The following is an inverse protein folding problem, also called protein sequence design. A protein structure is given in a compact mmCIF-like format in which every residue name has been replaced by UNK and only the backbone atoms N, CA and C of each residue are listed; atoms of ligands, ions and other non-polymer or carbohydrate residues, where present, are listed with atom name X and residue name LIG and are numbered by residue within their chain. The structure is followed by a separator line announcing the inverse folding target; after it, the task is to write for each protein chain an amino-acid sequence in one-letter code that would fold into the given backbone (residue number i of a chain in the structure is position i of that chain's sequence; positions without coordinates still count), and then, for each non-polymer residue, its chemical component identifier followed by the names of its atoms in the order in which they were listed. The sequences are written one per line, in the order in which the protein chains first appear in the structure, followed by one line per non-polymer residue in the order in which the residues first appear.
data_IF_168714586366
#
_entry.id   IF_168714586366
#
_cell.length_a   1.000
_cell.length_b   1.000
_cell.length_c   1.000
_cell.angle_alpha   90.00
_cell.angle_beta   90.00
_cell.angle_gamma   90.00
#
_symmetry.space_group_name_H-M   'P 1'
#
loop_
_entity.id
_entity.type
_entity.pdbx_description
1 polymer ?
#
# COMPACT_ATOMS: atom_id res chain seq x y z
N UNK A 1 -5.69 4.80 29.50
CA UNK A 1 -6.05 4.03 28.40
C UNK A 1 -4.76 2.76 28.57
N UNK A 2 -5.02 1.72 28.86
CA UNK A 2 -3.75 1.10 28.74
C UNK A 2 -3.65 0.73 27.19
N UNK A 3 -2.56 0.63 26.81
CA UNK A 3 -2.24 0.21 25.38
C UNK A 3 -1.48 -0.92 25.55
N UNK A 4 -2.63 -2.05 25.17
CA UNK A 4 -2.25 -3.52 25.30
C UNK A 4 -0.77 -3.68 24.19
N UNK A 5 0.49 -3.91 24.84
CA UNK A 5 1.30 -4.22 24.10
C UNK A 5 0.99 -5.09 23.40
N UNK A 6 1.36 -5.32 22.02
CA UNK A 6 1.36 -6.41 20.90
C UNK A 6 1.96 -7.45 21.86
N UNK A 7 1.31 -8.58 21.73
CA UNK A 7 1.78 -10.07 22.08
C UNK A 7 3.45 -9.92 20.93
N UNK A 8 4.29 -9.37 21.67
CA UNK A 8 5.79 -10.15 20.65
C UNK A 8 5.28 -11.85 19.90
N UNK A 9 5.41 -11.94 18.72
CA UNK A 9 5.14 -13.32 18.04
C UNK A 9 5.89 -13.70 18.93
N UNK A 10 5.44 -14.92 19.53
CA UNK A 10 6.34 -16.19 20.00
C UNK A 10 7.45 -16.99 18.75
N UNK A 11 8.57 -16.50 18.97
CA UNK A 11 8.95 -17.57 18.23
C UNK A 11 8.89 -19.16 17.61
N UNK A 12 8.67 -18.78 16.19
CA UNK A 12 8.24 -20.28 15.67
C UNK A 12 9.41 -20.92 15.93
N UNK A 13 9.37 -21.96 16.19
CA UNK A 13 10.18 -23.33 16.04
C UNK A 13 9.29 -24.16 15.15
N UNK A 14 10.43 -24.33 13.91
CA UNK A 14 10.33 -25.39 13.13
C UNK A 14 10.95 -26.62 13.59
N UNK A 15 10.00 -27.86 13.66
CA UNK A 15 10.20 -28.79 14.05
C UNK A 15 10.17 -30.06 12.81
N UNK A 16 10.56 -31.14 12.62
CA UNK A 16 10.14 -32.46 11.03
C UNK A 16 9.74 -33.69 11.97
N UNK A 17 8.91 -33.49 13.26
CA UNK A 17 8.73 -34.19 13.90
C UNK A 17 6.86 -34.82 13.67
N UNK A 18 6.31 -33.76 13.13
CA UNK A 18 5.24 -33.87 12.06
C UNK A 18 4.51 -32.93 13.51
N UNK A 19 4.39 -33.11 14.92
CA UNK A 19 3.48 -32.98 15.63
C UNK A 19 3.53 -31.61 16.04
N UNK A 20 1.84 -30.99 16.49
CA UNK A 20 1.47 -29.62 15.83
C UNK A 20 1.73 -28.91 14.84
N UNK A 21 1.08 -29.44 13.37
CA UNK A 21 1.93 -28.92 12.31
C UNK A 21 0.49 -28.10 11.60
N UNK A 22 0.77 -26.35 11.68
CA UNK A 22 0.12 -25.34 11.23
C UNK A 22 0.36 -24.99 10.05
N UNK A 23 -0.95 -25.32 8.84
CA UNK A 23 -1.60 -24.69 7.66
C UNK A 23 -1.16 -22.67 7.70
N UNK A 24 -0.12 -22.88 6.80
CA UNK A 24 0.13 -21.54 6.48
C UNK A 24 0.92 -20.84 7.70
N UNK A 25 1.65 -21.83 8.66
CA UNK A 25 2.92 -21.23 9.13
C UNK A 25 3.79 -20.41 8.37
N UNK A 26 4.04 -20.39 7.56
CA UNK A 26 5.04 -19.07 7.14
C UNK A 26 4.51 -18.02 6.99
N UNK A 27 3.22 -17.66 6.96
CA UNK A 27 2.10 -16.72 7.08
C UNK A 27 2.32 -15.82 7.93
N UNK A 28 3.17 -16.55 9.55
CA UNK A 28 3.38 -15.88 10.42
C UNK A 28 4.57 -14.88 10.16
N UNK A 29 5.55 -15.31 9.41
CA UNK A 29 7.09 -14.70 9.45
C UNK A 29 6.24 -12.99 8.74
N UNK A 30 5.22 -13.04 8.14
CA UNK A 30 4.41 -11.35 7.76
C UNK A 30 4.38 -10.60 8.69
N UNK A 31 3.43 -11.53 9.63
CA UNK A 31 2.74 -10.49 10.90
C UNK A 31 4.14 -10.08 11.84
N UNK A 32 5.37 -10.82 11.87
CA UNK A 32 6.47 -10.75 12.52
C UNK A 32 7.30 -9.78 11.79
N UNK A 33 7.39 -9.33 10.62
CA UNK A 33 7.37 -8.21 9.74
C UNK A 33 7.08 -7.11 10.02
N UNK A 34 5.57 -7.19 10.23
CA UNK A 34 4.99 -6.16 10.39
C UNK A 34 5.50 -5.42 11.78
N UNK A 35 5.58 -6.03 12.42
CA UNK A 35 5.60 -5.54 14.03
C UNK A 35 7.07 -5.39 14.02
N UNK A 36 8.15 -6.39 13.62
CA UNK A 36 9.62 -5.33 13.68
C UNK A 36 9.57 -4.15 12.77
N UNK A 37 9.36 -4.28 11.53
CA UNK A 37 8.93 -2.60 10.72
C UNK A 37 8.32 -1.66 11.31
N UNK A 38 7.39 -2.38 12.95
CA UNK A 38 7.00 -1.33 13.35
C UNK A 38 5.70 -0.94 12.88
N UNK A 39 5.25 -1.57 11.28
CA UNK A 39 3.99 -0.92 10.57
C UNK A 39 2.81 -1.34 11.53
N UNK A 40 2.96 -2.44 12.34
CA UNK A 40 1.34 -2.74 12.91
C UNK A 40 1.40 -2.00 13.79
N UNK A 41 2.55 -1.13 14.61
CA UNK A 41 2.11 -0.13 16.03
C UNK A 41 2.16 1.15 15.01
N UNK A 42 2.50 1.89 14.08
CA UNK A 42 2.01 2.49 13.16
C UNK A 42 0.29 2.49 12.49
N UNK A 43 -0.25 1.45 12.32
CA UNK A 43 -1.09 1.27 12.52
C UNK A 43 -2.35 1.47 13.90
N UNK A 44 -1.75 1.05 14.83
CA UNK A 44 -2.69 1.26 15.56
C UNK A 44 -2.76 2.19 16.30
N UNK A 45 -1.50 3.44 16.33
CA UNK A 45 -1.51 4.76 16.72
C UNK A 45 -2.78 5.55 15.44
N UNK A 46 -1.92 5.13 14.62
CA UNK A 46 -3.11 5.82 13.13
C UNK A 46 -4.63 5.98 13.38
N UNK A 47 -5.13 4.46 13.86
CA UNK A 47 -6.54 3.98 14.39
C UNK A 47 -6.95 4.20 15.69
N UNK A 48 -6.22 5.07 15.99
CA UNK A 48 -6.57 5.03 17.98
C UNK A 48 -7.76 6.18 18.15
N UNK A 49 -8.15 7.05 17.27
CA UNK A 49 -8.92 8.11 17.35
C UNK A 49 -9.84 7.96 16.22
N UNK A 50 -10.50 6.43 15.84
CA UNK A 50 -11.20 6.24 14.77
C UNK A 50 -12.68 5.94 15.45
N UNK A 51 -13.18 7.06 16.36
CA UNK A 51 -14.39 7.23 16.93
C UNK A 51 -15.08 6.09 17.46
N UNK A 52 -14.43 4.55 17.54
CA UNK A 52 -15.27 3.85 17.44
C UNK A 52 -14.29 3.07 19.29
N UNK A 53 -15.31 2.84 19.77
CA UNK A 53 -14.74 2.17 21.50
C UNK A 53 -14.57 0.14 20.45
N UNK A 54 -13.31 0.33 20.86
CA UNK A 54 -12.65 -0.79 20.79
C UNK A 54 -12.25 -1.69 22.43
N UNK A 55 -13.27 -2.76 22.67
CA UNK A 55 -13.41 -3.37 23.85
C UNK A 55 -12.06 -4.36 24.08
N UNK A 56 -11.82 -5.18 22.59
CA UNK A 56 -11.14 -6.63 22.80
C UNK A 56 -10.24 -6.40 21.32
N UNK A 57 -10.30 -5.99 20.23
CA UNK A 57 -9.31 -6.12 18.93
C UNK A 57 -8.69 -4.46 18.80
N UNK A 58 -6.99 -4.74 19.26
CA UNK A 58 -7.16 -3.01 18.24
C UNK A 58 -7.15 -3.22 16.97
N UNK A 59 -7.79 -2.12 16.42
CA UNK A 59 -7.66 -1.59 15.04
C UNK A 59 -6.56 -2.02 14.24
N UNK A 60 -5.49 -1.21 14.95
CA UNK A 60 -4.00 -1.15 13.95
C UNK A 60 -3.83 -2.94 13.34
N UNK A 61 -3.88 -3.74 14.47
CA UNK A 61 -3.52 -5.39 14.11
C UNK A 61 -4.36 -5.94 13.42
N UNK A 62 -6.05 -5.55 13.62
CA UNK A 62 -7.18 -5.77 12.68
C UNK A 62 -6.82 -5.67 11.01
N UNK A 63 -6.02 -4.42 10.92
CA UNK A 63 -5.41 -3.85 9.47
C UNK A 63 -4.55 -4.53 8.89
N UNK A 64 -3.44 -5.16 10.26
CA UNK A 64 -2.18 -6.38 10.21
C UNK A 64 -3.06 -7.53 9.49
N UNK A 65 -3.67 -7.81 10.45
CA UNK A 65 -3.93 -9.57 10.17
C UNK A 65 -4.58 -9.36 8.81
N UNK A 66 -5.14 -8.18 8.42
CA UNK A 66 -5.95 -7.92 7.08
C UNK A 66 -5.29 -8.26 6.19
N UNK A 67 -3.90 -7.22 6.23
CA UNK A 67 -3.04 -7.19 4.90
C UNK A 67 -2.25 -8.47 5.03
N UNK A 68 -1.37 -9.35 6.32
CA UNK A 68 -0.82 -10.48 6.21
C UNK A 68 -2.24 -11.81 5.50
N UNK A 69 -3.62 -11.62 5.87
CA UNK A 69 -4.67 -12.60 4.55
C UNK A 69 -4.40 -12.62 3.56
N UNK A 70 -4.54 -11.03 3.05
CA UNK A 70 -4.47 -10.89 1.48
C UNK A 70 -2.90 -11.21 0.96
N UNK A 71 -2.21 -10.87 1.75
CA UNK A 71 -0.52 -11.98 1.25
C UNK A 71 -0.43 -13.16 1.13
N UNK A 72 -1.57 -13.75 2.20
CA UNK A 72 -1.47 -15.24 2.25
C UNK A 72 -2.76 -15.64 1.16
N UNK A 73 -2.93 -15.07 0.17
CA UNK A 73 -4.35 -15.44 -1.15
C UNK A 73 -5.83 -15.12 -0.31
N UNK A 74 -6.09 -13.85 0.60
CA UNK A 74 -7.05 -13.91 0.74
C UNK A 74 -8.14 -12.76 -0.18
N UNK A 75 -8.78 -12.98 -0.55
CA UNK A 75 -10.05 -12.28 -1.39
C UNK A 75 -10.89 -11.48 -0.90
N UNK A 76 -11.07 -11.98 0.02
CA UNK A 76 -12.53 -11.43 1.14
C UNK A 76 -12.16 -11.78 2.89
N UNK A 77 -12.99 -10.60 3.48
CA UNK A 77 -12.67 -10.57 5.13
C UNK A 77 -13.26 -11.70 5.46
N UNK A 78 -13.92 -12.88 5.22
CA UNK A 78 -14.07 -13.97 5.79
C UNK A 78 -12.91 -14.92 6.09
N UNK A 79 -11.94 -14.71 4.82
CA UNK A 79 -10.79 -15.72 5.00
C UNK A 79 -9.98 -15.29 6.24
N UNK A 80 -10.43 -14.13 7.27
CA UNK A 80 -9.50 -13.76 7.90
C UNK A 80 -9.73 -15.27 9.13
N UNK A 81 -10.44 -16.10 9.40
CA UNK A 81 -10.93 -17.47 9.95
C UNK A 81 -9.54 -18.20 9.55
N UNK A 82 -8.80 -18.37 8.61
CA UNK A 82 -7.52 -19.15 8.18
C UNK A 82 -6.57 -18.31 9.41
N UNK A 83 -6.29 -17.14 9.81
CA UNK A 83 -5.26 -16.89 10.44
C UNK A 83 -6.45 -17.11 12.16
N UNK A 84 -7.47 -16.61 12.05
CA UNK A 84 -8.11 -17.40 13.46
C UNK A 84 -8.11 -18.20 14.35
N UNK A 85 -8.16 -19.59 13.17
CA UNK A 85 -8.01 -20.83 13.33
C UNK A 85 -6.27 -21.32 14.04
N UNK A 86 -5.89 -20.39 13.83
CA UNK A 86 -4.04 -20.31 14.31
C UNK A 86 -3.92 -19.80 15.41
N UNK A 87 -4.51 -19.39 16.56
CA UNK A 87 -4.65 -18.80 17.34
C UNK A 87 -3.20 -18.40 17.80
N UNK A 88 -2.18 -19.75 18.41
CA UNK A 88 -1.01 -20.12 18.44
C UNK A 88 0.13 -19.20 17.78
N UNK A 89 -0.14 -19.25 16.41
CA UNK A 89 0.59 -18.13 15.92
C UNK A 89 0.20 -16.56 15.47
N UNK A 90 -1.29 -16.74 15.23
CA UNK A 90 -1.53 -15.06 14.98
C UNK A 90 -1.86 -13.99 16.34
N UNK A 91 -2.43 -15.10 16.98
CA UNK A 91 -3.12 -14.77 18.59
C UNK A 91 -4.33 -14.46 18.49
N UNK A 92 -5.27 -13.61 19.18
CA UNK A 92 -6.41 -13.48 19.28
C UNK A 92 -6.84 -12.19 17.62
N UNK A 93 -7.19 -13.01 16.84
CA UNK A 93 -7.72 -12.16 15.69
C UNK A 93 -9.42 -12.36 15.74
N UNK A 94 -9.51 -11.01 14.94
CA UNK A 94 -10.73 -10.56 14.65
C UNK A 94 -11.95 -11.16 13.99
N UNK A 95 -13.23 -11.01 14.16
CA UNK A 95 -14.46 -11.68 13.61
C UNK A 95 -14.29 -10.67 12.34
N UNK A 96 -15.62 -11.48 11.62
CA UNK A 96 -15.12 -10.82 10.05
C UNK A 96 -16.15 -9.29 10.15
N UNK A 97 -17.28 -9.90 11.13
CA UNK A 97 -18.03 -8.13 11.59
C UNK A 97 -17.02 -7.31 12.12
N UNK A 98 -16.03 -7.32 12.93
CA UNK A 98 -15.14 -6.91 13.68
C UNK A 98 -13.71 -6.09 12.55
N UNK A 99 -14.00 -6.79 11.70
CA UNK A 99 -13.02 -6.53 10.56
C UNK A 99 -13.45 -5.40 9.86
N UNK A 100 -14.82 -5.94 9.25
CA UNK A 100 -15.17 -4.85 8.46
C UNK A 100 -15.67 -3.66 9.32
N UNK A 101 -16.48 -3.10 10.62
CA UNK A 101 -16.31 -2.22 11.22
C UNK A 101 -14.44 -1.40 11.12
N UNK A 102 -13.54 -1.73 11.44
CA UNK A 102 -12.32 -1.76 10.83
C UNK A 102 -12.17 -0.98 9.91
N UNK A 103 -12.27 -1.91 8.91
CA UNK A 103 -12.07 -0.58 7.50
C UNK A 103 -13.17 0.12 7.45
N UNK A 104 -14.45 0.35 7.77
CA UNK A 104 -15.47 0.95 7.95
C UNK A 104 -15.25 2.29 8.61
N UNK A 105 -14.21 2.23 10.03
CA UNK A 105 -13.64 3.56 10.45
C UNK A 105 -12.87 4.33 9.85
N UNK A 106 -12.09 3.76 8.77
CA UNK A 106 -11.07 4.60 7.81
C UNK A 106 -11.75 5.61 7.52
N UNK A 107 -10.95 6.83 8.09
CA UNK A 107 -12.07 8.63 7.01
C UNK A 107 -10.19 8.69 6.35
N UNK A 108 -10.51 9.65 5.96
CA UNK A 108 -9.33 10.29 4.83
C UNK A 108 -8.42 10.91 6.08
N UNK A 109 -8.62 11.04 7.43
CA UNK A 109 -7.94 11.23 8.79
C UNK A 109 -6.91 9.71 8.69
N UNK A 110 -7.71 8.73 8.78
CA UNK A 110 -6.84 7.32 9.73
C UNK A 110 -5.91 7.07 8.27
N UNK A 111 -6.44 7.54 7.06
CA UNK A 111 -6.01 7.07 5.84
C UNK A 111 -4.08 7.74 5.58
N UNK A 112 -4.39 9.29 5.97
CA UNK A 112 -3.11 9.89 5.99
C UNK A 112 -2.13 8.92 6.99
N UNK A 113 -2.99 8.76 8.44
CA UNK A 113 -2.40 7.83 9.47
C UNK A 113 -1.83 6.86 8.81
N UNK A 114 -2.41 5.73 8.08
CA UNK A 114 -1.69 4.46 7.42
C UNK A 114 -0.82 5.15 6.90
N UNK A 115 -1.21 6.39 5.45
CA UNK A 115 0.22 6.27 4.90
C UNK A 115 1.76 6.80 5.07
N UNK A 116 1.65 7.31 6.47
CA UNK A 116 2.54 7.59 7.64
C UNK A 116 3.51 6.75 7.82
N UNK A 117 2.57 5.67 8.71
CA UNK A 117 2.87 4.36 8.79
C UNK A 117 3.60 3.79 8.32
N UNK A 118 2.87 3.54 6.80
CA UNK A 118 3.74 2.92 5.67
C UNK A 118 5.03 3.12 5.31
N UNK A 119 5.20 4.63 5.51
CA UNK A 119 6.17 5.07 5.00
C UNK A 119 7.38 5.07 6.02
N UNK A 120 7.08 5.37 7.23
CA UNK A 120 8.05 5.22 8.21
C UNK A 120 8.87 3.27 8.20
N UNK A 121 7.43 2.64 7.91
CA UNK A 121 8.12 1.19 8.32
C UNK A 121 8.94 0.60 6.84
N UNK A 122 8.47 1.56 5.23
CA UNK A 122 9.50 0.91 4.70
C UNK A 122 11.28 1.89 5.15
N UNK A 123 10.93 2.72 5.43
CA UNK A 123 12.28 3.50 6.02
C UNK A 123 13.05 2.87 7.07
N UNK A 124 12.08 2.31 7.46
CA UNK A 124 13.44 1.52 8.56
C UNK A 124 13.57 -0.01 7.70
N UNK A 125 13.06 -0.58 7.16
CA UNK A 125 13.30 -2.09 6.15
C UNK A 125 14.52 -1.50 5.35
N UNK A 126 14.53 -0.01 4.45
CA UNK A 126 15.55 0.38 3.42
C UNK A 126 16.89 0.41 4.59
N UNK A 127 16.66 1.02 5.39
CA UNK A 127 17.75 1.67 6.22
C UNK A 127 18.55 0.22 7.08
N UNK A 128 17.96 -0.97 7.00
CA UNK A 128 18.02 -1.99 7.48
C UNK A 128 19.23 -2.79 6.05
N UNK A 129 18.78 -2.36 5.16
CA UNK A 129 19.50 -3.04 4.06
C UNK A 129 18.51 -3.48 3.11
N UNK A 130 17.35 -3.26 2.98
CA UNK A 130 16.46 -3.48 2.44
C UNK A 130 15.90 -2.42 1.00
N UNK A 131 16.93 -1.66 0.98
CA UNK A 131 16.66 -0.29 0.34
C UNK A 131 16.80 -1.14 -1.40
N UNK A 132 16.40 -0.93 -2.57
CA UNK A 132 16.70 -0.88 -3.81
C UNK A 132 17.70 -0.44 -4.62
N UNK A 133 18.29 -0.81 -5.95
CA UNK A 133 19.63 0.05 -5.75
C UNK A 133 19.02 1.58 -6.67
N UNK A 134 17.67 1.20 -7.55
CA UNK A 134 16.91 2.12 -7.95
C UNK A 134 15.73 2.33 -7.30
N UNK A 135 14.92 3.24 -7.63
CA UNK A 135 13.29 3.34 -8.11
C UNK A 135 13.05 3.80 -8.93
N UNK A 136 11.63 2.68 -9.42
CA UNK A 136 11.36 2.79 -10.82
C UNK A 136 9.46 3.16 -9.98
N UNK A 137 9.29 4.25 -10.45
CA UNK A 137 7.83 4.74 -10.17
C UNK A 137 7.03 4.25 -11.23
N UNK A 138 6.04 3.27 -11.04
CA UNK A 138 5.18 2.71 -12.54
C UNK A 138 3.51 2.96 -11.95
N UNK A 139 3.50 3.16 -12.91
CA UNK A 139 2.04 4.50 -13.10
C UNK A 139 0.84 3.46 -13.82
N UNK A 140 0.07 2.79 -13.24
CA UNK A 140 -0.90 2.05 -14.04
C UNK A 140 -2.15 2.41 -13.38
N UNK A 141 -3.26 2.54 -14.37
CA UNK A 141 -4.56 3.08 -14.23
C UNK A 141 -5.77 1.98 -14.76
N UNK A 142 -5.99 0.95 -13.79
CA UNK A 142 -6.67 -0.29 -14.10
C UNK A 142 -8.36 -0.31 -13.87
N UNK A 143 -9.03 -0.86 -14.58
CA UNK A 143 -11.11 -1.07 -14.10
C UNK A 143 -11.18 -1.87 -13.50
N UNK A 144 -12.09 -1.33 -12.47
CA UNK A 144 -12.23 -2.02 -11.31
C UNK A 144 -13.99 -2.29 -11.94
N UNK A 145 -14.43 -3.21 -12.45
CA UNK A 145 -15.59 -3.74 -11.98
C UNK A 145 -16.79 -3.93 -10.68
N UNK A 146 -17.38 -3.01 -10.14
CA UNK A 146 -18.11 -2.61 -9.30
C UNK A 146 -19.77 -2.23 -9.99
N UNK A 147 -20.83 -3.30 -10.13
CA UNK A 147 -21.94 -2.48 -10.00
C UNK A 147 -22.62 -2.18 -9.02
N UNK A 148 -22.74 -1.17 -8.15
CA UNK A 148 -23.04 -0.80 -6.85
C UNK A 148 -23.66 1.08 -7.24
N UNK A 149 -24.59 0.89 -5.83
CA UNK A 149 -24.78 2.42 -5.99
C UNK A 149 -23.69 3.71 -5.35
N UNK A 150 -22.20 2.70 -4.59
CA UNK A 150 -21.43 3.69 -4.42
C UNK A 150 -21.13 4.89 -4.87
N UNK A 151 -20.94 5.69 -4.17
CA UNK A 151 -20.02 7.26 -4.47
C UNK A 151 -19.01 6.77 -5.82
N UNK A 152 -19.50 7.35 -6.55
CA UNK A 152 -17.97 8.08 -7.83
C UNK A 152 -18.35 6.39 -8.70
N UNK A 153 -19.28 4.99 -8.27
CA UNK A 153 -18.92 4.37 -9.64
C UNK A 153 -19.89 4.71 -10.76
N UNK A 154 -19.52 4.37 -12.02
CA UNK A 154 -19.98 5.31 -12.94
C UNK A 154 -19.77 4.23 -14.45
N UNK A 155 -20.31 4.48 -15.02
CA UNK A 155 -20.10 3.66 -16.62
C UNK A 155 -18.59 3.59 -17.05
N UNK A 156 -17.76 2.34 -17.33
CA UNK A 156 -16.32 2.92 -17.41
C UNK A 156 -16.28 2.45 -19.32
N UNK A 157 -15.43 2.98 -20.12
CA UNK A 157 -15.21 3.38 -21.12
C UNK A 157 -14.97 1.51 -21.97
N UNK A 158 -14.68 1.04 -21.23
CA UNK A 158 -14.70 -0.90 -21.83
C UNK A 158 -16.52 -1.07 -21.26
N UNK A 159 -17.61 -0.34 -21.42
CA UNK A 159 -19.11 -0.86 -21.47
C UNK A 159 -19.81 -1.16 -20.09
N UNK A 160 -18.23 -1.55 -19.04
CA UNK A 160 -18.50 -2.05 -17.72
C UNK A 160 -19.11 -0.89 -16.83
N UNK A 161 -19.22 -1.26 -15.43
CA UNK A 161 -19.57 -0.08 -14.43
C UNK A 161 -18.72 -0.43 -12.71
N UNK A 162 -18.41 0.69 -12.43
CA UNK A 162 -17.54 0.75 -11.46
C UNK A 162 -16.46 1.98 -11.65
N UNK A 163 -15.16 1.69 -10.79
CA UNK A 163 -14.55 2.63 -10.69
C UNK A 163 -12.79 2.83 -11.70
N UNK A 164 -12.23 3.56 -12.22
CA UNK A 164 -10.84 3.63 -12.70
C UNK A 164 -9.94 3.94 -11.83
N UNK A 165 -10.05 3.56 -10.81
CA UNK A 165 -8.47 3.56 -9.74
C UNK A 165 -6.90 3.85 -10.39
N UNK A 166 -6.16 5.15 -10.22
CA UNK A 166 -4.94 5.38 -10.35
C UNK A 166 -3.96 4.40 -9.07
N UNK A 167 -2.86 4.21 -9.50
CA UNK A 167 -1.85 3.43 -8.90
C UNK A 167 -0.19 3.91 -9.22
N UNK A 168 0.13 4.03 -8.05
CA UNK A 168 1.55 4.16 -7.82
C UNK A 168 2.12 3.18 -7.36
N UNK A 169 3.52 2.62 -8.10
CA UNK A 169 4.36 1.23 -7.82
C UNK A 169 5.37 1.46 -7.43
N UNK A 170 6.39 1.22 -7.09
CA UNK A 170 7.84 0.71 -7.00
C UNK A 170 8.04 -0.53 -7.43
N UNK A 171 8.34 -0.48 -8.76
CA UNK A 171 8.81 -2.05 -9.15
C UNK A 171 9.64 -2.77 -8.72
N UNK A 172 11.13 -2.24 -8.39
CA UNK A 172 11.83 -3.11 -8.02
C UNK A 172 11.45 -3.90 -6.60
N UNK A 173 10.75 -3.14 -5.81
CA UNK A 173 9.98 -3.77 -4.60
C UNK A 173 8.80 -3.98 -4.83
N UNK A 174 7.93 -4.46 -6.31
CA UNK A 174 6.96 -4.37 -5.83
C UNK A 174 5.70 -3.80 -4.93
N UNK A 175 6.13 -2.53 -4.48
CA UNK A 175 5.14 -2.23 -3.34
C UNK A 175 4.34 -1.12 -4.20
N UNK A 176 3.40 -0.84 -3.34
CA UNK A 176 2.12 -0.03 -3.79
C UNK A 176 2.53 1.05 -3.21
N UNK A 177 2.49 2.44 -3.63
CA UNK A 177 3.06 3.48 -2.74
C UNK A 177 2.26 4.36 -2.40
N UNK A 178 1.24 4.39 -4.01
CA UNK A 178 0.22 5.56 -3.71
C UNK A 178 -0.94 5.24 -4.75
N UNK A 179 -2.01 5.60 -4.27
CA UNK A 179 -3.33 5.37 -5.41
C UNK A 179 -4.23 6.19 -4.64
N UNK A 180 -5.38 6.69 -6.26
CA UNK A 180 -6.35 7.43 -6.08
C UNK A 180 -7.88 6.69 -6.69
N UNK A 181 -8.48 6.33 -5.76
CA UNK A 181 -9.82 5.55 -6.32
C UNK A 181 -10.34 6.74 -6.82
N UNK A 182 -10.69 6.71 -8.36
CA UNK A 182 -11.53 7.48 -9.59
C UNK A 182 -12.71 7.16 -10.06
N UNK A 183 -13.79 7.99 -10.43
CA UNK A 183 -15.13 7.70 -10.95
C UNK A 183 -14.53 6.83 -12.33
N UNK A 184 -15.52 5.49 -12.43
CA UNK A 184 -15.34 4.76 -13.73
C UNK A 184 -15.11 5.36 -14.93
N UNK A 185 -15.77 6.51 -15.22
CA UNK A 185 -15.76 7.32 -15.97
C UNK A 185 -14.53 8.29 -16.21
N UNK A 186 -13.69 8.46 -15.59
CA UNK A 186 -12.45 9.19 -15.39
C UNK A 186 -11.51 8.86 -16.54
N UNK A 187 -10.97 9.91 -16.92
CA UNK A 187 -10.03 9.61 -18.17
C UNK A 187 -8.29 9.29 -17.79
N UNK A 188 -8.06 8.12 -18.71
CA UNK A 188 -6.93 7.72 -18.10
C UNK A 188 -5.57 8.89 -18.65
N UNK A 189 -5.74 10.02 -18.96
CA UNK A 189 -5.37 10.98 -19.16
C UNK A 189 -5.09 12.29 -18.87
N UNK A 190 -5.76 12.38 -17.11
CA UNK A 190 -5.44 13.51 -16.62
C UNK A 190 -4.38 13.65 -15.99
N UNK A 191 -3.85 14.70 -16.37
CA UNK A 191 -2.32 14.69 -15.98
C UNK A 191 -2.12 15.27 -14.16
N UNK A 192 -3.47 16.47 -14.42
CA UNK A 192 -3.37 16.39 -12.69
C UNK A 192 -3.36 15.48 -11.62
N UNK A 193 -4.00 14.43 -11.98
CA UNK A 193 -4.23 12.73 -10.97
C UNK A 193 -2.69 12.17 -10.79
N UNK A 194 -2.04 12.76 -12.00
CA UNK A 194 -0.34 11.90 -12.31
C UNK A 194 0.15 12.77 -11.16
N UNK A 195 0.08 13.97 -11.81
CA UNK A 195 0.71 14.79 -10.69
C UNK A 195 0.46 14.78 -9.14
N UNK A 196 -0.52 14.61 -8.79
CA UNK A 196 -0.97 14.08 -7.31
C UNK A 196 -0.48 12.70 -6.85
N UNK A 197 -1.06 11.97 -7.73
CA UNK A 197 -0.08 10.42 -7.36
C UNK A 197 1.69 10.48 -7.32
N UNK A 198 2.26 11.64 -8.12
CA UNK A 198 3.56 11.65 -8.18
C UNK A 198 3.97 11.82 -6.83
N UNK A 199 3.43 13.00 -6.28
CA UNK A 199 3.65 13.76 -5.20
C UNK A 199 3.21 12.67 -3.93
N UNK A 200 2.32 12.00 -3.99
CA UNK A 200 2.09 11.39 -3.04
C UNK A 200 3.01 9.70 -3.02
N UNK A 201 3.57 9.77 -4.32
CA UNK A 201 4.37 8.35 -3.99
C UNK A 201 5.65 8.85 -3.55
N UNK A 202 6.24 10.37 -4.16
CA UNK A 202 7.61 10.36 -3.66
C UNK A 202 7.57 10.71 -2.08
N UNK A 203 6.28 11.13 -1.68
CA UNK A 203 6.13 11.24 -0.02
C UNK A 203 6.31 10.11 0.54
N UNK A 204 5.92 9.04 0.36
CA UNK A 204 6.21 7.72 0.24
C UNK A 204 7.67 7.00 0.53
N UNK A 205 9.04 7.73 0.08
CA UNK A 205 10.20 7.47 -0.18
C UNK A 205 10.53 7.70 0.77
N UNK A 206 11.92 7.17 1.58
CA UNK A 206 12.69 7.85 2.41
C UNK A 206 12.84 9.13 2.60
N UNK A 207 13.69 9.78 3.11
CA UNK A 207 14.05 11.40 3.50
C UNK A 207 15.01 11.35 2.31
N UNK A 208 16.04 10.67 2.23
CA UNK A 208 17.44 10.64 1.15
C UNK A 208 16.87 10.55 0.01
N UNK A 209 15.92 9.71 -0.43
CA UNK A 209 15.21 9.38 -1.80
C UNK A 209 14.35 10.28 -2.17
N UNK A 210 14.28 11.29 -1.21
CA UNK A 210 13.08 12.03 -1.88
C UNK A 210 13.39 13.75 -2.22
N UNK A 211 14.96 13.71 -1.38
CA UNK A 211 15.88 14.76 -1.64
C UNK A 211 16.04 15.50 -3.16
N UNK A 212 15.72 16.54 -3.38
CA UNK A 212 15.84 16.55 -4.69
C UNK A 212 14.54 16.57 -5.91
N UNK A 213 13.59 15.69 -5.23
CA UNK A 213 12.34 15.37 -5.95
C UNK A 213 11.00 16.21 -6.15
N UNK A 214 11.47 17.27 -5.51
CA UNK A 214 9.74 18.21 -5.09
C UNK A 214 10.17 19.58 -6.11
N UNK A 215 9.28 20.08 -6.28
CA UNK A 215 8.78 21.52 -6.88
C UNK A 215 9.63 22.30 -6.20
N UNK A 216 10.55 23.45 -6.86
CA UNK A 216 11.72 24.10 -5.82
C UNK A 216 12.75 23.59 -4.69
N UNK A 217 12.71 22.27 -4.70
CA UNK A 217 14.07 21.37 -4.22
C UNK A 217 15.03 22.12 -5.02
N UNK A 218 16.57 21.81 -4.53
CA UNK A 218 17.78 21.98 -4.98
C UNK A 218 18.20 21.02 -6.16
N UNK A 219 18.46 21.09 -7.44
CA UNK A 219 18.64 19.60 -7.97
C UNK A 219 19.95 18.97 -7.13
N UNK A 220 20.92 19.78 -6.92
CA UNK A 220 22.33 19.07 -6.47
C UNK A 220 21.87 18.25 -4.76
N UNK A 221 20.91 17.79 -4.53
CA UNK A 221 20.06 17.70 -3.63
C UNK A 221 20.00 16.00 -3.82
N UNK A 222 19.39 15.79 -5.21
CA UNK A 222 18.90 14.52 -5.66
C UNK A 222 20.19 13.40 -5.29
N UNK A 223 20.46 12.49 -4.45
CA UNK A 223 21.60 11.64 -4.15
C UNK A 223 20.99 10.25 -4.85
N UNK A 224 19.26 10.07 -5.14
CA UNK A 224 18.92 8.78 -6.25
C UNK A 224 17.93 9.31 -7.04
N UNK A 225 18.38 8.95 -7.97
CA UNK A 225 17.89 9.46 -9.38
C UNK A 225 16.24 8.27 -9.17
N UNK A 226 15.01 8.98 -9.55
CA UNK A 226 13.99 8.01 -9.64
C UNK A 226 13.47 7.96 -11.17
N UNK A 227 13.15 7.11 -11.66
CA UNK A 227 12.64 6.52 -13.16
C UNK A 227 11.13 7.05 -12.94
N UNK A 228 10.36 7.32 -13.52
CA UNK A 228 9.07 7.33 -13.85
C UNK A 228 8.66 6.77 -15.05
N UNK A 229 7.78 5.80 -14.80
CA UNK A 229 7.56 4.61 -15.94
C UNK A 229 5.89 5.17 -15.96
N UNK A 230 5.18 5.40 -17.22
CA UNK A 230 3.37 5.55 -17.47
C UNK A 230 3.37 4.54 -18.76
N UNK A 231 1.82 4.43 -19.04
CA UNK A 231 1.45 4.15 -20.24
C UNK A 231 1.27 5.12 -21.04
N UNK A 232 1.33 4.64 -22.50
CA UNK A 232 1.21 6.19 -23.42
C UNK A 232 0.25 6.90 -22.99
N UNK A 233 -0.98 6.38 -22.82
CA UNK A 233 -2.42 7.05 -21.94
C UNK A 233 -2.13 8.24 -20.82
N UNK A 234 -0.81 8.01 -20.10
CA UNK A 234 -0.60 8.26 -18.79
C UNK A 234 0.65 9.55 -19.15
N UNK A 235 1.26 9.50 -20.23
CA UNK A 235 2.40 10.56 -20.76
C UNK A 235 2.00 11.16 -21.48
N UNK A 236 1.27 12.00 -21.00
CA UNK A 236 0.56 13.83 -21.45
C UNK A 236 1.76 14.45 -21.38
N UNK A 237 1.73 15.58 -22.32
CA UNK A 237 2.76 16.36 -22.03
C UNK A 237 2.04 17.09 -20.57
N UNK A 238 1.21 17.78 -19.84
CA UNK A 238 1.31 18.05 -19.19
C UNK A 238 1.85 17.47 -17.64
N UNK A 239 2.02 15.92 -17.73
CA UNK A 239 2.64 15.19 -16.89
C UNK A 239 3.77 15.20 -16.63
N UNK A 240 4.55 15.31 -18.19
CA UNK A 240 6.07 15.30 -18.44
C UNK A 240 6.56 16.47 -18.03
N UNK A 241 5.84 17.94 -18.45
CA UNK A 241 6.68 18.89 -18.07
C UNK A 241 6.31 19.49 -16.74
N UNK A 242 5.18 18.79 -16.09
CA UNK A 242 5.87 18.93 -14.75
C UNK A 242 6.58 17.64 -13.90
N UNK A 243 6.80 16.65 -14.31
CA UNK A 243 7.95 15.59 -13.88
C UNK A 243 8.99 16.54 -14.26
N UNK A 244 9.52 17.33 -15.67
CA UNK A 244 11.06 18.19 -15.86
C UNK A 244 10.78 19.16 -14.36
N UNK A 245 9.64 19.50 -14.08
CA UNK A 245 9.58 21.16 -13.63
C UNK A 245 9.67 20.21 -12.02
N UNK A 246 9.26 19.32 -11.50
CA UNK A 246 9.37 18.28 -9.97
C UNK A 246 11.17 18.27 -9.91
N UNK A 247 12.15 18.11 -10.96
CA UNK A 247 13.02 17.48 -11.02
C UNK A 247 14.12 18.01 -12.10
N UNK A 248 14.76 18.89 -11.82
CA UNK A 248 15.36 19.95 -12.86
C UNK A 248 16.55 18.54 -13.75
N UNK A 249 16.81 17.59 -13.13
CA UNK A 249 18.07 16.47 -13.99
C UNK A 249 17.38 15.06 -13.72
N UNK A 250 16.47 14.63 -12.63
CA UNK A 250 16.84 13.17 -13.03
C UNK A 250 15.59 12.25 -13.36
N UNK A 251 14.26 13.05 -13.95
CA UNK A 251 13.30 11.75 -13.64
C UNK A 251 13.42 11.79 -15.44
N UNK A 252 13.56 10.51 -16.17
CA UNK A 252 13.34 9.86 -16.93
C UNK A 252 12.16 9.27 -17.17
N UNK A 253 11.30 10.25 -18.30
CA UNK A 253 9.75 9.45 -18.58
C UNK A 253 10.24 8.27 -19.52
N UNK A 254 9.63 6.95 -19.13
CA UNK A 254 9.83 5.94 -20.47
C UNK A 254 7.88 5.56 -20.36
N UNK A 255 7.78 5.94 -21.78
CA UNK A 255 6.56 5.47 -22.48
C UNK A 255 6.44 3.82 -22.75
N UNK A 256 5.82 2.73 -21.79
CA UNK A 256 6.30 1.11 -22.00
C UNK A 256 5.13 0.95 -22.87
N UNK A 257 4.88 0.70 -24.56
CA UNK A 257 3.57 0.03 -25.11
C UNK A 257 3.83 -1.62 -24.67
N UNK A 258 3.02 -1.75 -24.38
CA UNK A 258 2.45 -3.48 -23.67
C UNK A 258 2.83 -4.06 -25.43
N UNK A 259 3.59 -4.85 -25.67
CA UNK A 259 3.70 -5.26 -26.70
C UNK A 259 2.55 -6.58 -25.70
N UNK A 260 1.59 -6.89 -26.45
CA UNK A 260 0.73 -8.42 -26.70
C UNK A 260 1.97 -9.70 -26.75
N UNK A 261 2.24 -9.60 -25.74
CA UNK A 261 2.59 -11.57 -25.64
C UNK A 261 0.84 -12.15 -25.46
N UNK A 262 0.76 -12.77 -26.48
CA UNK A 262 -0.13 -13.67 -26.36
C UNK A 262 0.83 -15.17 -25.87
N UNK A 263 0.13 -15.77 -25.81
CA UNK A 263 0.70 -17.11 -25.37
C UNK A 263 1.10 -18.19 -26.40
#
# INVERSE_FOLDING_TARGET
MKVHRSQSVRHVKVTTDGEGMASHAGTALLAEMADRSGLTRGLSVAMGDCGIRWHTHDPGVVLTHLAVAIADGADCLSKLAVLRDQEGLFGPVASHPTAWRAVEAVTSRELRGIDVSRAAARERVWAAGGAPATVTLDFDATLVDAHSEKQDAKPTYKRGFGFHPLGVWCDETTEFLAGMLRPGNAGANVAADHVKMLDAAVAQLPPEWRAGHRPGDDPAAVLHPILVRADSAGATHGFVDALVSATSASLLASTWTAGCATP
#
